data_IF_801969191629
#
_entry.id   IF_801969191629
#
_cell.length_a   1.000
_cell.length_b   1.000
_cell.length_c   1.000
_cell.angle_alpha   90.00
_cell.angle_beta   90.00
_cell.angle_gamma   90.00
#
_symmetry.space_group_name_H-M   'P 1'
#
loop_
_entity.id
_entity.type
_entity.pdbx_description
1 polymer ?
#
# COMPACT_ATOMS: atom_id res chain seq x y z
N UNK A 1 -50.13 18.19 81.78
CA UNK A 1 -49.99 18.34 83.35
C UNK A 1 -49.53 19.25 84.08
N UNK A 2 -48.72 20.63 83.77
CA UNK A 2 -48.17 21.44 84.21
C UNK A 2 -49.42 22.50 84.41
N UNK A 3 -50.77 22.71 83.45
CA UNK A 3 -51.68 23.46 82.79
C UNK A 3 -52.73 23.06 83.83
N UNK A 4 -53.08 21.72 84.07
CA UNK A 4 -53.69 21.50 85.54
C UNK A 4 -53.58 22.21 86.74
N UNK A 5 -51.90 21.63 87.16
CA UNK A 5 -51.65 22.62 88.59
C UNK A 5 -51.49 23.18 88.52
N UNK A 6 -51.33 24.88 87.78
CA UNK A 6 -51.67 26.11 87.38
C UNK A 6 -52.81 26.89 87.39
N UNK A 7 -53.33 25.73 87.18
CA UNK A 7 -55.37 25.85 87.41
C UNK A 7 -55.91 25.59 88.62
N UNK A 8 -55.16 24.44 89.52
CA UNK A 8 -55.35 24.53 90.68
C UNK A 8 -54.50 25.17 91.61
N UNK A 9 -53.48 26.06 91.24
CA UNK A 9 -52.58 27.10 92.21
C UNK A 9 -53.87 28.30 92.36
N UNK A 10 -54.29 28.82 91.09
CA UNK A 10 -55.17 29.83 90.82
C UNK A 10 -56.46 30.01 91.71
N UNK A 11 -56.66 28.55 91.17
CA UNK A 11 -58.42 28.53 92.39
C UNK A 11 -58.15 28.71 93.68
N UNK A 12 -56.91 27.85 94.60
CA UNK A 12 -56.38 27.94 95.55
C UNK A 12 -56.39 29.10 95.91
N UNK A 13 -55.32 30.24 94.82
CA UNK A 13 -55.03 31.29 95.39
C UNK A 13 -56.03 32.18 95.75
N UNK A 14 -57.05 32.54 94.66
CA UNK A 14 -58.56 32.88 94.62
C UNK A 14 -59.21 32.46 95.97
N UNK A 15 -59.37 31.49 96.51
CA UNK A 15 -60.51 30.96 97.63
C UNK A 15 -59.76 32.01 98.83
N UNK A 16 -58.16 31.43 99.25
CA UNK A 16 -57.62 32.05 100.32
C UNK A 16 -57.64 33.65 100.02
N UNK A 17 -57.66 34.70 99.22
CA UNK A 17 -58.19 35.34 98.68
C UNK A 17 -59.60 36.19 99.27
N UNK A 18 -60.54 35.40 98.89
CA UNK A 18 -61.83 35.58 98.91
C UNK A 18 -62.63 35.77 100.04
N UNK A 19 -61.80 34.52 101.30
CA UNK A 19 -61.99 34.37 102.26
C UNK A 19 -61.42 35.84 103.81
N UNK A 20 -59.83 36.19 103.04
CA UNK A 20 -59.15 36.64 103.60
C UNK A 20 -60.20 38.44 103.34
N UNK A 21 -61.05 38.44 102.39
CA UNK A 21 -61.47 39.52 101.66
C UNK A 21 -63.10 39.71 102.95
N UNK A 22 -63.54 39.03 102.74
CA UNK A 22 -64.77 38.37 103.79
C UNK A 22 -64.88 38.69 105.26
N UNK A 23 -63.72 38.18 105.56
CA UNK A 23 -63.11 38.76 107.13
C UNK A 23 -63.00 39.95 107.39
N UNK A 24 -62.21 41.10 106.46
CA UNK A 24 -62.05 42.04 106.66
C UNK A 24 -63.32 42.90 106.55
N UNK A 25 -64.05 42.66 105.54
CA UNK A 25 -65.33 43.16 105.27
C UNK A 25 -66.56 43.21 106.62
N UNK A 26 -66.55 41.80 107.45
CA UNK A 26 -67.15 41.52 108.17
C UNK A 26 -66.30 42.37 109.59
N UNK A 27 -65.18 42.32 110.13
CA UNK A 27 -64.22 42.97 110.85
C UNK A 27 -64.54 44.97 110.69
N UNK A 28 -64.74 44.99 109.48
CA UNK A 28 -64.72 46.38 109.00
C UNK A 28 -66.31 47.00 109.85
N UNK A 29 -67.46 45.87 109.34
CA UNK A 29 -68.51 46.29 109.78
C UNK A 29 -68.96 46.04 111.45
N UNK A 30 -68.62 45.20 111.65
CA UNK A 30 -68.40 45.49 113.09
C UNK A 30 -67.27 46.54 113.99
N UNK A 31 -66.30 46.64 113.79
CA UNK A 31 -65.53 48.18 113.96
C UNK A 31 -66.23 49.51 113.93
N UNK A 32 -66.98 49.76 112.92
CA UNK A 32 -68.07 50.56 112.22
C UNK A 32 -68.75 50.96 113.66
N UNK A 33 -69.97 49.90 113.54
CA UNK A 33 -70.78 49.66 114.68
C UNK A 33 -70.32 49.58 116.25
N UNK A 34 -69.24 49.40 116.29
CA UNK A 34 -68.59 49.65 117.90
C UNK A 34 -67.67 50.70 118.05
N UNK A 35 -67.12 51.42 117.17
CA UNK A 35 -67.14 53.03 116.62
C UNK A 35 -68.34 54.14 116.41
N UNK A 36 -69.25 53.70 116.09
CA UNK A 36 -70.29 54.58 116.40
C UNK A 36 -71.10 54.51 117.65
N UNK A 37 -71.49 53.38 118.34
CA UNK A 37 -71.86 53.11 119.72
C UNK A 37 -70.92 53.94 120.70
N UNK A 38 -69.44 54.02 120.76
CA UNK A 38 -68.65 54.51 121.45
C UNK A 38 -69.13 56.11 120.88
N UNK A 39 -68.65 56.60 119.86
CA UNK A 39 -68.95 57.76 119.09
C UNK A 39 -70.33 58.37 120.30
N UNK A 40 -71.54 57.47 120.12
CA UNK A 40 -72.70 57.98 120.65
C UNK A 40 -72.47 57.96 122.40
N UNK A 41 -72.18 57.29 122.70
CA UNK A 41 -72.08 57.18 124.16
C UNK A 41 -71.11 58.12 124.95
N UNK A 42 -70.20 59.06 123.82
CA UNK A 42 -69.38 60.28 123.88
C UNK A 42 -70.27 61.21 124.33
N UNK A 43 -71.17 61.60 123.33
CA UNK A 43 -72.41 62.43 123.66
C UNK A 43 -73.17 62.10 124.90
N UNK A 44 -73.51 61.09 125.38
CA UNK A 44 -74.09 60.91 126.53
C UNK A 44 -73.46 61.47 127.80
N UNK A 45 -72.09 61.09 128.06
CA UNK A 45 -70.99 61.55 128.83
C UNK A 45 -70.63 62.87 128.92
N UNK A 46 -71.57 63.85 128.08
CA UNK A 46 -71.39 65.22 127.84
C UNK A 46 -72.22 65.90 128.93
N UNK A 47 -73.31 64.93 129.38
CA UNK A 47 -74.79 65.55 130.14
C UNK A 47 -74.55 64.72 131.51
N UNK A 48 -73.36 64.47 132.25
CA UNK A 48 -73.60 64.40 133.50
C UNK A 48 -72.76 65.13 133.80
N UNK A 49 -73.05 65.72 135.25
CA UNK A 49 -73.03 66.60 135.54
C UNK A 49 -71.90 65.96 137.19
N UNK A 50 -72.36 64.72 137.58
CA UNK A 50 -71.01 64.10 138.70
C UNK A 50 -69.97 63.53 138.56
N UNK A 51 -68.87 63.98 139.13
CA UNK A 51 -67.31 63.76 138.25
C UNK A 51 -67.11 62.38 138.71
N UNK A 52 -67.86 61.49 139.50
CA UNK A 52 -67.68 60.13 140.07
C UNK A 52 -68.24 59.16 138.81
N UNK A 53 -69.04 59.46 138.47
CA UNK A 53 -70.06 58.92 137.17
C UNK A 53 -69.22 59.06 136.08
N UNK A 54 -68.80 60.28 135.94
CA UNK A 54 -68.13 60.77 134.33
C UNK A 54 -66.60 60.05 134.76
N UNK A 55 -65.65 59.54 135.58
CA UNK A 55 -64.75 58.96 135.57
C UNK A 55 -65.01 57.76 135.18
N UNK A 56 -66.22 57.19 136.00
CA UNK A 56 -66.31 55.74 135.88
C UNK A 56 -66.67 55.00 134.52
N UNK A 57 -67.80 56.09 133.64
CA UNK A 57 -68.20 55.79 132.28
C UNK A 57 -66.62 56.21 131.09
N UNK A 58 -65.40 57.32 131.42
CA UNK A 58 -64.43 57.66 130.82
C UNK A 58 -63.70 56.19 130.70
N UNK A 59 -63.55 55.59 132.01
CA UNK A 59 -62.84 54.39 132.04
C UNK A 59 -63.42 53.26 131.19
N UNK A 60 -64.57 52.84 130.87
CA UNK A 60 -65.56 52.16 130.67
C UNK A 60 -65.25 52.13 129.25
N UNK A 61 -65.13 53.75 128.36
CA UNK A 61 -65.35 54.43 127.01
C UNK A 61 -63.88 53.76 126.59
N UNK A 62 -62.70 53.93 127.54
CA UNK A 62 -61.29 53.76 127.41
C UNK A 62 -60.64 52.01 127.25
N UNK A 63 -61.78 51.52 128.06
CA UNK A 63 -61.84 50.02 128.00
C UNK A 63 -62.71 49.75 126.26
N UNK A 64 -63.49 50.40 126.19
CA UNK A 64 -64.26 49.97 124.77
C UNK A 64 -62.88 50.24 123.41
N UNK A 65 -62.48 51.27 123.79
CA UNK A 65 -61.57 52.04 122.80
C UNK A 65 -60.32 51.01 122.65
N UNK A 66 -59.70 50.47 124.07
CA UNK A 66 -58.57 49.48 124.13
C UNK A 66 -59.16 48.35 123.22
N UNK A 67 -60.68 47.90 123.45
CA UNK A 67 -61.22 46.74 122.90
C UNK A 67 -61.32 46.63 121.38
N UNK A 68 -61.83 47.75 120.66
CA UNK A 68 -61.28 48.03 119.24
C UNK A 68 -60.06 47.92 118.64
N UNK A 69 -58.96 48.77 119.23
CA UNK A 69 -57.82 48.74 119.08
C UNK A 69 -57.27 47.32 119.03
N UNK A 70 -57.76 46.22 120.62
CA UNK A 70 -57.20 44.86 120.33
C UNK A 70 -57.46 43.82 118.94
N UNK A 71 -58.88 44.45 118.80
CA UNK A 71 -59.55 44.10 117.36
C UNK A 71 -58.45 43.73 116.11
N UNK A 72 -58.27 45.36 115.92
CA UNK A 72 -57.48 45.51 114.48
C UNK A 72 -56.15 45.38 114.80
N UNK A 73 -56.11 45.10 115.96
CA UNK A 73 -54.02 44.64 116.18
C UNK A 73 -54.39 43.15 115.50
N UNK A 74 -55.27 42.26 116.24
CA UNK A 74 -55.63 40.90 115.80
C UNK A 74 -55.41 40.46 114.48
N UNK A 75 -56.19 41.77 113.45
CA UNK A 75 -56.55 41.19 112.34
C UNK A 75 -55.36 41.90 111.55
N UNK A 76 -54.57 42.75 111.58
CA UNK A 76 -53.09 43.21 111.37
C UNK A 76 -52.33 42.36 111.42
N UNK A 77 -52.49 41.24 112.77
CA UNK A 77 -51.75 40.11 112.60
C UNK A 77 -51.53 39.33 112.03
N UNK A 78 -52.95 38.97 111.64
CA UNK A 78 -53.24 37.69 110.84
C UNK A 78 -52.97 37.74 109.26
N UNK A 79 -53.28 38.75 108.75
CA UNK A 79 -53.20 39.69 107.47
C UNK A 79 -51.49 39.52 107.48
N UNK A 80 -50.53 40.20 108.26
CA UNK A 80 -49.54 39.88 108.21
C UNK A 80 -48.96 38.69 107.82
N UNK A 81 -49.42 37.49 109.02
CA UNK A 81 -49.22 36.09 108.98
C UNK A 81 -49.54 35.35 107.41
N UNK A 82 -50.72 35.94 106.96
CA UNK A 82 -51.16 35.63 105.59
C UNK A 82 -50.31 35.76 104.50
N UNK A 83 -49.56 36.87 104.61
CA UNK A 83 -49.00 37.49 103.46
C UNK A 83 -47.16 36.89 103.51
N UNK A 84 -46.93 36.46 104.83
CA UNK A 84 -45.91 35.52 105.04
C UNK A 84 -46.08 34.30 104.57
N UNK A 85 -47.15 33.55 104.66
CA UNK A 85 -47.47 32.16 103.92
C UNK A 85 -47.69 32.32 102.72
N UNK A 86 -48.24 33.54 101.86
CA UNK A 86 -48.20 33.72 100.51
C UNK A 86 -46.59 34.14 99.97
N UNK A 87 -46.10 34.43 100.25
CA UNK A 87 -44.85 34.70 100.06
C UNK A 87 -43.87 33.22 100.37
N UNK A 88 -44.28 32.51 101.48
CA UNK A 88 -43.90 31.46 101.51
C UNK A 88 -43.89 29.86 100.23
N UNK A 89 -45.49 30.13 99.87
CA UNK A 89 -46.29 29.54 98.73
C UNK A 89 -45.26 29.87 97.50
N UNK A 90 -45.16 31.22 97.04
CA UNK A 90 -44.57 31.65 96.33
C UNK A 90 -43.31 31.13 95.87
N UNK A 91 -42.41 31.82 96.80
CA UNK A 91 -40.70 30.76 96.65
C UNK A 91 -40.55 29.08 96.21
N UNK A 92 -41.59 28.85 97.54
CA UNK A 92 -42.09 27.10 97.08
C UNK A 92 -42.12 26.62 95.74
N UNK A 93 -43.05 27.56 95.21
CA UNK A 93 -43.58 27.18 93.23
C UNK A 93 -42.38 27.66 92.51
N UNK A 94 -41.53 28.80 92.69
CA UNK A 94 -40.77 29.70 92.35
C UNK A 94 -39.45 28.55 92.06
N UNK A 95 -39.25 27.74 93.35
CA UNK A 95 -38.09 26.52 93.20
C UNK A 95 -38.60 25.53 92.34
N UNK A 96 -40.07 25.13 92.47
CA UNK A 96 -40.50 23.74 91.94
C UNK A 96 -40.31 24.28 90.43
N UNK A 97 -40.89 25.42 89.87
CA UNK A 97 -40.55 25.76 88.22
C UNK A 97 -39.02 25.95 88.23
N UNK A 98 -38.24 26.40 88.94
CA UNK A 98 -36.78 26.32 88.47
C UNK A 98 -36.48 24.50 88.47
N UNK A 99 -36.35 23.94 89.15
CA UNK A 99 -35.92 22.69 88.84
C UNK A 99 -36.94 21.65 87.74
N UNK A 100 -38.26 21.98 87.31
CA UNK A 100 -38.95 21.85 86.16
C UNK A 100 -38.39 22.39 85.16
N UNK A 101 -38.07 23.53 84.78
CA UNK A 101 -37.39 23.89 83.81
C UNK A 101 -35.97 23.42 83.37
N UNK A 102 -34.95 23.29 85.11
CA UNK A 102 -33.97 22.41 84.68
C UNK A 102 -34.02 21.23 83.83
N UNK A 103 -34.61 20.38 84.76
CA UNK A 103 -35.50 18.93 84.24
C UNK A 103 -35.74 18.81 82.92
N UNK A 104 -36.06 19.97 82.00
CA UNK A 104 -36.70 19.88 80.41
C UNK A 104 -35.29 20.27 80.17
N UNK A 105 -34.56 21.20 80.51
CA UNK A 105 -33.18 21.80 79.96
C UNK A 105 -31.95 20.37 79.94
N UNK A 106 -31.63 19.50 81.10
CA UNK A 106 -31.08 18.23 80.86
C UNK A 106 -31.79 17.80 79.57
N UNK A 107 -33.39 16.74 79.49
CA UNK A 107 -33.97 16.40 78.03
C UNK A 107 -33.26 16.66 77.20
N UNK A 108 -33.37 18.20 77.15
CA UNK A 108 -33.16 18.44 75.74
C UNK A 108 -31.86 18.47 75.41
N UNK A 109 -30.90 18.58 76.18
CA UNK A 109 -29.60 18.39 76.04
C UNK A 109 -29.03 16.61 75.41
N UNK A 110 -30.04 16.23 76.31
CA UNK A 110 -29.65 14.66 76.39
C UNK A 110 -30.15 14.15 75.14
N UNK A 111 -31.26 14.78 74.37
CA UNK A 111 -31.84 14.57 72.97
C UNK A 111 -31.04 14.95 71.97
N UNK A 112 -30.89 16.50 72.22
CA UNK A 112 -29.24 17.15 71.03
C UNK A 112 -28.01 16.21 70.86
N UNK A 113 -27.42 15.60 72.12
CA UNK A 113 -26.63 14.86 72.11
C UNK A 113 -26.47 13.37 71.40
N UNK A 114 -27.76 12.84 71.98
CA UNK A 114 -28.26 11.54 71.10
C UNK A 114 -28.42 12.10 69.43
N UNK A 115 -28.68 13.06 69.07
CA UNK A 115 -29.14 13.74 67.65
C UNK A 115 -27.82 13.55 67.23
N UNK A 116 -26.61 14.51 67.57
CA UNK A 116 -25.58 14.69 67.25
C UNK A 116 -25.13 13.13 67.08
N UNK A 117 -24.98 12.48 67.64
CA UNK A 117 -24.52 10.99 67.89
C UNK A 117 -24.72 9.70 66.22
N UNK A 118 -26.62 10.11 65.97
CA UNK A 118 -27.11 9.84 65.35
C UNK A 118 -26.88 10.32 63.58
N UNK A 119 -26.24 11.73 63.54
CA UNK A 119 -25.83 12.52 62.67
C UNK A 119 -24.32 12.19 62.28
N UNK A 120 -23.92 11.82 63.35
CA UNK A 120 -21.96 10.90 62.83
C UNK A 120 -22.17 9.93 62.67
N UNK A 121 -22.62 8.68 62.93
CA UNK A 121 -23.35 7.52 62.27
C UNK A 121 -23.32 7.28 61.04
N UNK A 122 -24.74 8.30 60.82
CA UNK A 122 -25.28 8.54 59.26
C UNK A 122 -24.23 8.92 58.37
N UNK A 123 -23.41 10.30 58.96
CA UNK A 123 -22.69 10.59 58.31
C UNK A 123 -21.38 9.47 58.12
N UNK A 124 -20.91 8.53 58.88
CA UNK A 124 -20.21 7.76 58.69
C UNK A 124 -20.17 6.64 57.67
N UNK A 125 -21.93 6.32 57.66
CA UNK A 125 -22.38 5.37 56.55
C UNK A 125 -22.43 5.82 55.28
N UNK A 126 -22.32 7.32 55.38
CA UNK A 126 -22.33 8.10 53.89
C UNK A 126 -21.52 7.37 52.80
N UNK A 127 -20.14 8.37 53.96
CA UNK A 127 -19.05 8.02 53.43
C UNK A 127 -18.50 6.51 53.45
N UNK A 128 -18.86 5.91 53.95
CA UNK A 128 -18.46 4.32 53.86
C UNK A 128 -18.97 3.81 52.49
N UNK A 129 -20.40 4.43 52.43
CA UNK A 129 -21.36 4.01 50.89
C UNK A 129 -20.14 4.77 49.53
N UNK A 130 -20.20 5.59 49.44
CA UNK A 130 -19.33 6.42 49.03
C UNK A 130 -17.89 6.17 48.70
N UNK A 131 -17.33 5.49 49.61
CA UNK A 131 -15.71 4.91 48.96
C UNK A 131 -16.01 3.61 48.50
N UNK A 132 -17.26 2.62 48.96
CA UNK A 132 -17.50 1.37 48.57
C UNK A 132 -17.72 1.52 47.19
N UNK A 133 -19.15 2.61 46.68
CA UNK A 133 -19.31 2.87 45.51
C UNK A 133 -17.96 3.27 44.46
N UNK A 134 -17.09 3.97 45.11
CA UNK A 134 -15.60 4.44 44.27
C UNK A 134 -14.60 2.87 44.09
N UNK A 135 -14.84 2.54 45.02
CA UNK A 135 -14.17 1.14 45.06
C UNK A 135 -14.53 0.26 43.97
N UNK A 136 -15.93 -0.04 43.73
CA UNK A 136 -16.53 -0.92 43.18
C UNK A 136 -16.51 -0.47 41.52
N UNK A 137 -16.57 0.80 41.15
CA UNK A 137 -16.15 1.21 40.10
C UNK A 137 -14.59 1.31 39.61
N UNK A 138 -13.66 1.87 40.24
CA UNK A 138 -12.48 1.47 39.47
C UNK A 138 -11.97 0.08 39.79
N UNK A 139 -12.38 -1.06 40.70
CA UNK A 139 -12.16 -2.26 39.90
C UNK A 139 -12.89 -2.52 39.20
N UNK A 140 -14.50 -2.25 38.49
CA UNK A 140 -14.97 -2.84 37.47
C UNK A 140 -14.30 -2.01 36.13
N UNK A 141 -13.71 -0.38 35.84
CA UNK A 141 -13.30 0.17 35.37
C UNK A 141 -11.94 -0.53 34.77
N UNK A 142 -11.11 -1.50 35.56
CA UNK A 142 -9.71 -2.15 35.99
C UNK A 142 -9.98 -3.01 34.64
N UNK A 143 -10.80 -4.05 35.17
CA UNK A 143 -11.32 -5.14 35.05
C UNK A 143 -11.58 -5.07 33.63
N UNK A 144 -12.50 -3.71 32.78
CA UNK A 144 -12.74 -3.30 31.93
C UNK A 144 -11.02 -3.27 30.64
N UNK A 145 -10.44 -2.22 31.21
CA UNK A 145 -9.08 -2.17 31.15
C UNK A 145 -7.88 -3.80 30.49
N UNK A 146 -8.19 -4.21 31.52
CA UNK A 146 -7.85 -5.68 31.29
C UNK A 146 -8.52 -6.28 30.26
N UNK A 147 -9.20 -6.42 30.52
CA UNK A 147 -10.02 -6.91 29.29
C UNK A 147 -9.88 -6.71 27.43
N UNK A 148 -10.06 -5.02 27.56
CA UNK A 148 -9.58 -4.51 26.44
C UNK A 148 -7.72 -4.70 25.77
N UNK A 149 -7.29 -4.74 26.52
CA UNK A 149 -5.70 -5.33 26.74
C UNK A 149 -5.29 -6.84 26.41
N UNK A 150 -6.20 -7.82 26.70
CA UNK A 150 -5.75 -8.88 26.66
C UNK A 150 -6.31 -9.83 25.11
N UNK A 151 -7.82 -8.94 24.74
CA UNK A 151 -8.14 -8.96 23.60
C UNK A 151 -7.72 -8.64 22.68
N UNK A 152 -7.04 -7.46 22.58
CA UNK A 152 -5.96 -6.73 21.53
C UNK A 152 -4.49 -7.44 21.31
N UNK A 153 -4.23 -7.67 22.73
CA UNK A 153 -2.85 -8.87 22.49
C UNK A 153 -3.31 -10.27 21.81
N UNK A 154 -4.49 -10.59 21.73
CA UNK A 154 -5.13 -11.90 21.32
C UNK A 154 -5.23 -11.82 19.63
N UNK A 155 -6.14 -10.24 19.46
CA UNK A 155 -6.07 -10.06 17.86
C UNK A 155 -4.64 -9.68 17.30
N UNK A 156 -3.79 -9.02 17.88
CA UNK A 156 -2.54 -8.70 17.40
C UNK A 156 -1.83 -10.14 16.84
N UNK A 157 -1.79 -11.14 18.00
CA UNK A 157 -1.26 -12.45 17.95
C UNK A 157 -1.87 -12.69 16.22
N UNK A 158 -3.00 -12.91 16.02
CA UNK A 158 -3.25 -13.30 15.20
C UNK A 158 -3.18 -12.42 13.77
N UNK A 159 -3.42 -11.16 14.04
CA UNK A 159 -2.61 -10.51 12.95
C UNK A 159 -1.32 -10.57 11.99
N UNK A 160 -0.46 -10.86 13.43
CA UNK A 160 0.92 -11.33 13.35
C UNK A 160 1.17 -12.46 11.84
N UNK A 161 0.29 -13.66 12.59
CA UNK A 161 0.46 -14.92 12.26
C UNK A 161 -0.28 -14.78 10.58
N UNK A 162 -1.19 -14.43 10.69
CA UNK A 162 -1.81 -14.19 9.17
C UNK A 162 -1.23 -13.45 8.23
N UNK A 163 -0.13 -12.17 8.32
CA UNK A 163 0.62 -11.77 8.09
C UNK A 163 1.75 -12.63 7.73
N UNK A 164 2.17 -13.53 8.47
CA UNK A 164 3.45 -14.73 8.39
C UNK A 164 2.80 -15.55 7.57
N UNK A 165 1.60 -15.87 7.59
CA UNK A 165 1.49 -17.54 6.74
C UNK A 165 1.49 -16.48 5.26
N UNK A 166 0.91 -15.54 5.32
CA UNK A 166 0.68 -14.42 3.74
C UNK A 166 2.14 -14.75 2.80
N UNK A 167 3.13 -13.89 4.11
CA UNK A 167 4.47 -14.05 3.40
C UNK A 167 4.87 -15.08 2.93
N UNK A 168 4.72 -16.30 3.71
CA UNK A 168 5.40 -17.49 3.75
C UNK A 168 4.80 -18.00 2.25
N UNK A 169 3.32 -18.28 2.13
CA UNK A 169 2.73 -18.22 0.98
C UNK A 169 3.62 -17.32 -0.49
N UNK A 170 3.56 -16.47 -0.33
CA UNK A 170 4.07 -15.23 -1.30
C UNK A 170 5.44 -15.60 -1.49
N UNK A 171 6.09 -15.97 -0.67
CA UNK A 171 7.90 -16.79 -0.45
C UNK A 171 7.75 -18.02 -1.21
N UNK A 172 7.26 -18.95 -0.83
CA UNK A 172 6.70 -20.30 -1.47
C UNK A 172 6.23 -20.27 -3.20
N UNK A 173 5.55 -19.26 -3.56
CA UNK A 173 5.21 -19.01 -5.12
C UNK A 173 6.39 -18.33 -5.72
N UNK A 174 6.66 -17.83 -5.24
CA UNK A 174 8.41 -17.15 -5.82
C UNK A 174 9.24 -17.74 -6.49
N UNK A 175 9.54 -18.60 -4.86
CA UNK A 175 10.56 -19.71 -5.10
C UNK A 175 9.87 -20.89 -6.56
N UNK A 176 8.74 -21.27 -6.08
CA UNK A 176 8.35 -21.87 -7.34
C UNK A 176 9.03 -21.57 -8.79
N UNK A 177 8.17 -20.30 -8.83
CA UNK A 177 8.12 -19.78 -10.06
C UNK A 177 9.89 -19.10 -10.40
N UNK A 178 10.72 -19.09 -9.87
CA UNK A 178 11.88 -18.73 -10.12
C UNK A 178 12.42 -20.48 -10.77
N UNK A 179 12.43 -21.48 -9.76
CA UNK A 179 12.36 -22.75 -9.80
C UNK A 179 12.33 -23.05 -11.76
N UNK A 180 11.01 -22.64 -11.90
CA UNK A 180 10.08 -23.05 -13.05
C UNK A 180 11.01 -22.27 -14.30
N UNK A 181 11.19 -21.18 -13.83
CA UNK A 181 12.06 -20.22 -15.02
C UNK A 181 13.45 -20.73 -14.92
N UNK A 182 13.95 -21.26 -13.86
CA UNK A 182 15.39 -21.82 -13.93
C UNK A 182 15.25 -22.94 -15.33
N UNK A 183 14.60 -23.85 -14.87
CA UNK A 183 14.39 -24.92 -15.85
C UNK A 183 14.09 -24.88 -17.02
N UNK A 184 12.96 -23.88 -17.58
CA UNK A 184 12.90 -23.71 -18.80
C UNK A 184 13.94 -22.48 -19.86
N UNK A 185 15.11 -21.92 -18.52
CA UNK A 185 15.99 -21.47 -19.37
C UNK A 185 16.78 -22.01 -19.40
N UNK A 186 17.10 -23.26 -18.66
CA UNK A 186 18.35 -24.29 -18.88
C UNK A 186 17.96 -25.43 -20.08
N UNK A 187 16.86 -25.70 -20.56
CA UNK A 187 16.12 -26.53 -21.07
C UNK A 187 16.32 -25.56 -22.18
N UNK A 188 16.24 -24.07 -22.77
CA UNK A 188 16.23 -23.42 -23.85
C UNK A 188 17.43 -23.44 -24.03
N UNK A 189 18.32 -23.22 -23.39
CA UNK A 189 20.13 -23.28 -23.43
C UNK A 189 20.75 -24.06 -23.74
N UNK A 190 20.03 -25.38 -23.23
CA UNK A 190 20.62 -26.84 -24.13
C UNK A 190 19.97 -26.95 -26.03
N UNK A 191 18.73 -26.77 -25.90
CA UNK A 191 18.16 -26.64 -27.22
C UNK A 191 18.75 -25.56 -28.46
N UNK A 192 19.20 -24.50 -27.65
CA UNK A 192 20.00 -23.20 -28.66
C UNK A 192 21.83 -24.14 -28.75
N UNK A 193 22.31 -25.15 -28.02
CA UNK A 193 23.18 -25.41 -28.30
C UNK A 193 23.03 -26.25 -29.12
N UNK A 194 22.07 -27.14 -28.85
CA UNK A 194 22.40 -28.37 -30.18
C UNK A 194 22.46 -28.24 -31.51
N UNK A 195 21.06 -26.89 -31.78
CA UNK A 195 20.73 -26.57 -33.00
C UNK A 195 22.17 -25.61 -33.40
N UNK A 196 22.91 -24.89 -32.31
CA UNK A 196 24.00 -24.54 -33.11
C UNK A 196 25.38 -25.69 -33.72
N UNK A 197 25.11 -26.53 -32.81
CA UNK A 197 26.28 -28.16 -32.87
C UNK A 197 25.46 -28.52 -34.40
N UNK A 198 24.77 -28.46 -34.48
CA UNK A 198 23.90 -29.17 -35.74
C UNK A 198 24.50 -28.12 -36.88
N UNK A 199 24.28 -26.76 -36.81
CA UNK A 199 24.67 -25.90 -37.94
C UNK A 199 26.29 -26.06 -38.26
N UNK A 200 27.04 -25.86 -37.04
CA UNK A 200 27.90 -26.40 -37.44
C UNK A 200 28.35 -27.47 -38.18
N UNK A 201 27.97 -28.79 -37.87
CA UNK A 201 28.30 -29.80 -38.80
C UNK A 201 27.60 -29.58 -40.26
N UNK A 202 26.66 -29.11 -40.28
CA UNK A 202 26.47 -28.38 -41.54
C UNK A 202 27.53 -27.87 -42.34
N UNK A 203 27.85 -26.46 -41.49
CA UNK A 203 28.66 -25.67 -42.38
C UNK A 203 30.22 -26.36 -43.03
N UNK A 204 30.57 -27.30 -41.70
CA UNK A 204 31.81 -28.41 -42.15
C UNK A 204 31.31 -28.87 -43.15
N UNK A 205 30.45 -29.29 -43.00
CA UNK A 205 30.31 -30.26 -44.65
C UNK A 205 29.76 -29.36 -46.06
N UNK A 206 29.36 -28.21 -46.18
CA UNK A 206 28.93 -27.27 -46.81
C UNK A 206 30.75 -27.28 -47.41
N UNK A 207 31.38 -26.60 -46.32
CA UNK A 207 32.69 -26.30 -46.60
C UNK A 207 33.52 -27.19 -47.52
N UNK A 208 33.87 -28.62 -46.85
CA UNK A 208 34.75 -29.51 -47.48
C UNK A 208 33.68 -29.69 -48.56
N UNK A 209 32.62 -29.68 -49.23
CA UNK A 209 32.09 -30.20 -50.31
C UNK A 209 32.68 -28.99 -51.30
N UNK A 210 32.25 -27.87 -51.04
CA UNK A 210 32.96 -26.56 -51.59
C UNK A 210 34.60 -26.67 -51.69
N UNK A 211 35.50 -27.48 -51.16
CA UNK A 211 36.95 -27.23 -51.53
C UNK A 211 36.68 -28.08 -52.27
N UNK A 212 36.17 -29.51 -51.88
CA UNK A 212 36.16 -30.71 -52.91
C UNK A 212 36.00 -30.24 -54.58
N UNK A 213 35.16 -29.66 -54.70
CA UNK A 213 34.51 -28.95 -55.80
C UNK A 213 35.26 -28.38 -56.52
N UNK A 214 35.80 -27.46 -55.52
CA UNK A 214 36.87 -26.48 -56.10
C UNK A 214 38.44 -27.31 -56.86
N UNK A 215 38.65 -28.25 -56.04
CA UNK A 215 39.67 -29.18 -56.44
C UNK A 215 39.31 -29.81 -57.99
N UNK A 216 38.45 -30.24 -57.98
CA UNK A 216 37.74 -30.86 -59.46
C UNK A 216 37.44 -30.05 -60.27
N UNK A 217 36.88 -28.80 -60.26
CA UNK A 217 36.88 -27.69 -61.06
C UNK A 217 38.44 -27.23 -61.27
N UNK A 218 39.54 -27.58 -60.57
CA UNK A 218 40.63 -27.47 -60.66
C UNK A 218 41.69 -28.38 -61.84
N UNK A 219 40.99 -29.77 -61.58
CA UNK A 219 41.52 -30.48 -61.96
C UNK A 219 41.19 -30.82 -63.19
N UNK A 220 39.79 -30.63 -63.77
CA UNK A 220 39.29 -30.21 -64.40
C UNK A 220 39.72 -29.87 -65.78
N UNK A 221 40.23 -28.16 -65.02
CA UNK A 221 40.60 -27.06 -65.88
C UNK A 221 42.44 -27.66 -66.27
N UNK A 222 42.23 -28.31 -65.98
CA UNK A 222 44.05 -28.73 -65.97
C UNK A 222 43.78 -29.72 -66.99
N UNK A 223 43.21 -30.77 -66.84
CA UNK A 223 42.77 -32.07 -68.06
C UNK A 223 42.15 -31.09 -69.57
N UNK A 224 41.13 -29.53 -69.21
CA UNK A 224 41.34 -29.16 -70.91
C UNK A 224 42.00 -28.25 -71.09
N UNK A 225 42.90 -27.94 -71.02
CA UNK A 225 44.01 -27.14 -70.57
C UNK A 225 44.98 -28.05 -71.57
N UNK A 226 45.11 -29.07 -71.13
CA UNK A 226 46.53 -29.66 -71.88
C UNK A 226 45.78 -30.59 -73.31
N UNK A 227 43.97 -30.59 -72.89
CA UNK A 227 43.78 -30.83 -74.32
C UNK A 227 43.44 -29.95 -75.50
N UNK A 228 43.44 -28.50 -75.28
CA UNK A 228 43.67 -27.49 -75.86
C UNK A 228 44.91 -27.39 -76.38
N UNK A 229 46.25 -27.48 -75.79
CA UNK A 229 47.39 -27.46 -75.91
C UNK A 229 47.45 -28.68 -77.07
N UNK A 230 47.34 -29.82 -76.66
CA UNK A 230 47.54 -31.12 -77.67
C UNK A 230 46.67 -30.63 -79.19
N UNK A 231 45.32 -30.06 -79.14
CA UNK A 231 44.47 -30.02 -80.01
C UNK A 231 45.55 -28.46 -80.89
N UNK A 232 46.16 -27.96 -79.87
CA UNK A 232 46.88 -26.56 -80.78
C UNK A 232 47.88 -27.24 -81.46
N UNK A 233 48.59 -28.30 -81.01
CA UNK A 233 49.88 -28.83 -81.40
C UNK A 233 49.66 -29.46 -82.75
N UNK A 234 48.39 -30.79 -83.01
CA UNK A 234 47.70 -30.93 -84.04
C UNK A 234 47.49 -29.88 -84.98
N UNK A 235 47.13 -29.39 -84.83
CA UNK A 235 46.71 -27.79 -85.41
C UNK A 235 47.20 -27.18 -85.94
N UNK A 236 48.27 -26.62 -85.24
CA UNK A 236 49.78 -26.57 -85.82
C UNK A 236 50.40 -27.44 -86.64
N UNK A 237 50.81 -28.57 -86.67
CA UNK A 237 51.07 -29.72 -87.75
C UNK A 237 50.17 -29.94 -88.80
N UNK A 238 48.96 -30.05 -88.59
CA UNK A 238 47.66 -30.15 -89.62
C UNK A 238 48.25 -28.24 -90.55
N UNK A 239 48.12 -27.61 -90.24
CA UNK A 239 47.85 -25.85 -90.66
C UNK A 239 49.62 -26.42 -91.76
N UNK A 240 50.62 -27.05 -90.77
CA UNK A 240 52.29 -26.82 -91.36
C UNK A 240 52.05 -27.49 -92.82
N UNK A 241 51.23 -28.43 -92.86
CA UNK A 241 51.35 -29.93 -93.40
C UNK A 241 50.60 -29.19 -95.02
N UNK A 242 49.29 -28.17 -94.60
CA UNK A 242 48.61 -27.83 -95.60
C UNK A 242 49.37 -26.67 -96.43
N UNK A 243 50.20 -25.80 -95.81
CA UNK A 243 51.09 -24.88 -96.01
C UNK A 243 52.14 -25.64 -97.36
N UNK A 244 52.34 -26.83 -96.68
CA UNK A 244 53.61 -27.49 -97.96
C UNK A 244 52.76 -28.34 -98.81
N UNK A 245 51.53 -29.07 -98.95
CA UNK A 245 50.69 -29.24 -100.02
C UNK A 245 50.52 -27.76 -100.59
N UNK A 246 49.94 -26.85 -100.26
CA UNK A 246 49.70 -25.90 -101.27
C UNK A 246 50.83 -24.92 -102.19
N UNK A 247 52.20 -25.33 -100.99
CA UNK A 247 53.80 -24.73 -102.26
C UNK A 247 54.21 -25.94 -103.17
N UNK A 248 53.71 -27.42 -102.94
CA UNK A 248 53.58 -28.31 -103.79
C UNK A 248 52.58 -27.45 -105.37
N UNK A 249 51.77 -28.16 -104.75
CA UNK A 249 50.70 -27.47 -105.49
C UNK A 249 51.28 -25.90 -106.60
N UNK A 250 51.50 -25.01 -105.76
CA UNK A 250 51.80 -23.95 -106.32
C UNK A 250 53.13 -24.51 -107.33
N UNK A 251 54.12 -24.87 -107.11
CA UNK A 251 54.97 -25.17 -107.59
C UNK A 251 54.76 -26.08 -108.99
N UNK A 252 53.93 -27.22 -108.63
CA UNK A 252 53.64 -28.09 -110.22
C UNK A 252 52.94 -27.08 -110.81
N UNK A 253 51.91 -26.00 -110.24
CA UNK A 253 51.04 -25.34 -111.24
C UNK A 253 52.24 -24.54 -112.32
N UNK A 254 53.64 -24.01 -111.45
CA UNK A 254 54.61 -23.28 -111.94
C UNK A 254 54.79 -24.23 -113.35
N UNK A 255 55.43 -25.58 -112.81
CA UNK A 255 55.97 -26.59 -114.08
C UNK A 255 55.00 -26.86 -114.92
N UNK A 256 53.79 -27.06 -114.58
CA UNK A 256 52.98 -27.24 -115.49
C UNK A 256 52.57 -25.70 -116.96
N UNK A 257 52.61 -24.66 -115.93
CA UNK A 257 52.77 -23.37 -117.35
C UNK A 257 53.94 -23.72 -118.08
N UNK A 258 54.99 -23.56 -117.21
CA UNK A 258 56.53 -23.81 -117.80
C UNK A 258 56.74 -24.61 -119.14
N UNK A 259 56.09 -26.10 -118.82
CA UNK A 259 56.03 -27.02 -119.75
C UNK A 259 55.05 -26.66 -121.14
N UNK A 260 54.05 -26.29 -120.64
CA UNK A 260 53.02 -25.61 -121.93
C UNK A 260 53.79 -24.43 -122.64
N UNK A 261 54.20 -23.28 -121.80
CA UNK A 261 54.96 -22.41 -122.41
C UNK A 261 55.95 -22.81 -123.72
N UNK A 262 57.02 -24.12 -122.92
CA UNK A 262 57.96 -24.34 -123.78
C UNK A 262 57.17 -25.54 -124.86
N UNK A 263 56.31 -26.17 -124.57
CA UNK A 263 56.27 -26.72 -125.65
C UNK A 263 55.43 -26.16 -126.75
N UNK A 264 54.83 -24.97 -126.49
CA UNK A 264 54.42 -23.95 -127.40
C UNK A 264 55.21 -23.35 -128.28
N UNK A 265 56.29 -22.85 -127.43
CA UNK A 265 57.89 -22.36 -128.11
C UNK A 265 58.05 -23.97 -129.14
N UNK A 266 58.57 -24.70 -128.69
CA UNK A 266 59.12 -26.23 -129.42
C UNK A 266 58.21 -26.45 -130.55
N UNK A 267 56.22 -26.41 -130.86
CA UNK A 267 55.77 -26.42 -131.88
C UNK A 267 55.84 -25.26 -133.13
N UNK A 268 56.50 -23.97 -132.23
CA UNK A 268 56.74 -22.59 -133.13
C UNK A 268 57.91 -23.03 -133.61
N UNK A 269 58.95 -23.51 -133.17
CA UNK A 269 60.11 -23.66 -133.79
C UNK A 269 60.23 -24.83 -134.99
N UNK A 270 59.77 -26.30 -134.45
CA UNK A 270 58.91 -27.10 -135.29
C UNK A 270 58.87 -26.68 -136.73
N UNK A 271 57.16 -26.00 -136.38
CA UNK A 271 56.86 -25.42 -137.48
C UNK A 271 57.82 -24.32 -138.48
N UNK A 272 58.80 -23.73 -138.27
CA UNK A 272 59.62 -22.94 -138.77
C UNK A 272 60.61 -23.69 -139.41
N UNK A 273 61.20 -25.12 -138.37
CA UNK A 273 62.03 -25.75 -139.38
C UNK A 273 61.77 -26.66 -140.45
N UNK A 274 60.07 -27.40 -140.53
CA UNK A 274 59.07 -27.62 -141.55
C UNK A 274 58.91 -26.27 -142.53
N UNK A 275 59.10 -25.71 -142.53
CA UNK A 275 58.89 -24.37 -143.41
C UNK A 275 60.37 -24.44 -144.32
N UNK A 276 61.86 -24.59 -143.29
CA UNK A 276 62.76 -24.47 -144.03
C UNK A 276 63.10 -25.95 -144.84
N UNK A 277 63.29 -26.91 -143.78
CA UNK A 277 62.97 -28.17 -144.94
C UNK A 277 62.17 -28.42 -146.28
N UNK A 278 60.68 -28.03 -146.27
CA UNK A 278 60.01 -27.42 -147.73
C UNK A 278 60.92 -26.78 -148.43
N UNK A 279 61.03 -26.15 -148.06
CA UNK A 279 61.93 -24.97 -149.09
C UNK A 279 63.32 -25.65 -149.41
N UNK A 280 64.01 -26.09 -148.99
CA UNK A 280 65.26 -26.68 -149.22
C UNK A 280 65.01 -27.89 -150.52
N UNK A 281 64.11 -28.82 -149.56
CA UNK A 281 63.34 -30.12 -150.89
C UNK A 281 63.12 -29.14 -151.88
N UNK A 282 62.27 -28.29 -152.31
CA UNK A 282 61.80 -27.38 -153.15
C UNK A 282 62.98 -27.26 -154.49
N UNK A 283 64.07 -26.96 -153.72
CA UNK A 283 64.92 -26.19 -154.10
C UNK A 283 65.97 -27.14 -154.94
N UNK A 284 66.39 -28.34 -153.89
CA UNK A 284 67.01 -29.83 -154.62
C UNK A 284 66.32 -30.26 -155.37
N UNK A 285 65.00 -30.74 -155.66
CA UNK A 285 63.85 -30.92 -156.83
C UNK A 285 64.72 -30.11 -157.87
N UNK A 286 64.76 -28.56 -157.97
CA UNK A 286 65.19 -27.50 -159.16
C UNK A 286 66.49 -28.22 -159.58
N UNK A 287 67.25 -28.99 -158.89
CA UNK A 287 68.66 -29.32 -158.87
C UNK A 287 68.71 -30.47 -159.87
N UNK A 288 67.85 -31.47 -159.08
CA UNK A 288 67.68 -32.97 -159.87
C UNK A 288 67.19 -32.77 -161.11
N UNK A 289 66.32 -31.98 -161.43
CA UNK A 289 65.81 -31.60 -163.14
C UNK A 289 66.80 -31.14 -164.08
N UNK A 290 67.78 -30.17 -163.42
CA UNK A 290 68.69 -29.22 -164.00
C UNK A 290 70.32 -29.89 -164.41
N UNK A 291 69.94 -31.28 -163.37
CA UNK A 291 71.43 -32.20 -163.69
C UNK A 291 70.71 -33.49 -164.84
N UNK A 292 69.68 -33.63 -164.84
CA UNK A 292 69.32 -34.55 -165.71
C UNK A 292 69.19 -33.99 -167.28
N UNK A 293 69.20 -32.61 -167.70
CA UNK A 293 68.98 -32.03 -168.79
C UNK A 293 70.66 -32.11 -169.22
N UNK A 294 71.49 -31.69 -168.26
CA UNK A 294 72.99 -31.64 -168.69
C UNK A 294 73.87 -32.95 -169.15
N UNK A 295 73.31 -33.97 -168.80
CA UNK A 295 73.76 -36.01 -168.46
C UNK A 295 73.73 -36.16 -169.71
N UNK A 296 71.90 -36.28 -170.39
CA UNK A 296 71.67 -36.41 -171.87
C UNK A 296 72.50 -35.97 -172.97
N UNK A 297 73.03 -34.64 -172.59
CA UNK A 297 73.81 -34.13 -173.60
C UNK A 297 75.42 -34.70 -173.56
N UNK A 298 76.05 -35.13 -172.98
CA UNK A 298 77.36 -35.84 -172.57
C UNK A 298 77.62 -37.28 -173.59
N UNK A 299 76.60 -38.31 -173.26
CA UNK A 299 76.76 -39.56 -174.27
C UNK A 299 76.77 -39.66 -175.66
N UNK A 300 76.41 -38.54 -176.29
CA UNK A 300 76.64 -38.65 -177.51
C UNK A 300 77.83 -38.57 -178.56
N UNK A 301 79.12 -38.29 -177.89
CA UNK A 301 80.01 -38.04 -178.55
C UNK A 301 81.25 -38.46 -178.42
N UNK A 302 81.66 -39.25 -178.89
CA UNK A 302 83.52 -39.59 -178.74
C UNK A 302 84.03 -40.97 -178.29
N UNK A 303 84.15 -42.35 -178.86
CA UNK A 303 85.19 -43.34 -178.73
C UNK A 303 84.49 -44.66 -179.55
N UNK A 304 85.04 -45.14 -180.58
CA UNK A 304 84.71 -45.04 -181.83
C UNK A 304 85.25 -46.54 -183.07
N UNK A 305 85.28 -46.94 -184.20
CA UNK A 305 84.99 -47.97 -184.14
C UNK A 305 86.38 -48.85 -185.03
N UNK A 306 86.63 -49.67 -183.99
CA UNK A 306 87.04 -50.78 -185.04
C UNK A 306 87.64 -51.97 -184.28
N UNK A 307 87.33 -53.08 -184.04
CA UNK A 307 87.34 -54.78 -184.39
C UNK A 307 86.51 -55.59 -183.81
N UNK A 308 85.57 -56.06 -184.95
CA UNK A 308 84.63 -56.99 -185.26
C UNK A 308 85.86 -58.47 -185.28
N UNK A 309 85.61 -58.96 -183.75
CA UNK A 309 85.36 -60.74 -184.06
C UNK A 309 84.81 -61.07 -182.65
N UNK A 310 83.78 -62.24 -182.86
CA UNK A 310 82.94 -63.31 -182.72
C UNK A 310 83.08 -62.95 -180.79
N UNK A 311 81.57 -63.29 -180.83
CA UNK A 311 81.01 -64.30 -180.19
C UNK A 311 79.73 -63.82 -179.10
N UNK A 312 78.30 -64.77 -179.82
CA UNK A 312 77.59 -65.38 -178.68
C UNK A 312 77.53 -65.09 -177.23
N UNK A 313 76.53 -64.63 -176.75
CA UNK A 313 75.04 -65.23 -176.26
C UNK A 313 74.97 -63.93 -174.71
N UNK A 314 73.71 -64.10 -174.40
CA UNK A 314 72.79 -65.38 -174.34
C UNK A 314 71.61 -64.12 -173.77
N UNK A 315 70.13 -64.85 -173.53
CA UNK A 315 69.84 -65.04 -171.97
C UNK A 315 70.68 -64.97 -170.99
#
# INVERSE_FOLDING_TARGET
ANDKREVERRIKEAEIREELLDKLQTESVEAIAKFESISEKWAELKELKDPMSINDELELQKERIKGLMKQKDIIIVECRDELKLADARYTKDLHKQAADIHSLVERVDSQIEIMKRTFKEHLDLLENTIEEERHTLRSVASKKWDDLYTRRAVNERIKMKQEKERSEFFRNEIDRIEQEHIEITRATRIRLEQDNQALEIELQKVKTNTTLNSEKLDYNFQVLKKREDENLMVRNAQKRRLTKLNETIFVLRRKIKDVQMSCLIETEKLSSDILKLRANISHMTTKVNTFAEVNDRKIAYQLYPLTTAMSVTKL
#
